data_IF_133899820564
#
_entry.id   IF_133899820564
#
_cell.length_a   1.000
_cell.length_b   1.000
_cell.length_c   1.000
_cell.angle_alpha   90.00
_cell.angle_beta   90.00
_cell.angle_gamma   90.00
#
_symmetry.space_group_name_H-M   'P 1'
#
loop_
_entity.id
_entity.type
_entity.pdbx_description
1 polymer ?
#
# COMPACT_ATOMS: atom_id res chain seq x y z
N UNK A 1 20.03 -19.71 -51.09
CA UNK A 1 19.24 -18.51 -51.32
C UNK A 1 20.41 -17.33 -51.26
N UNK A 2 20.00 -16.62 -52.69
CA UNK A 2 20.94 -15.32 -52.38
C UNK A 2 20.79 -13.80 -52.11
N UNK A 3 21.92 -13.17 -51.77
CA UNK A 3 21.69 -11.50 -52.38
C UNK A 3 21.17 -10.60 -51.78
N UNK A 4 21.81 -9.82 -50.71
CA UNK A 4 22.08 -8.28 -51.22
C UNK A 4 23.00 -7.74 -50.00
N UNK A 5 23.89 -7.43 -50.20
CA UNK A 5 24.79 -5.89 -49.86
C UNK A 5 24.19 -4.90 -49.09
N UNK A 6 24.73 -4.54 -48.30
CA UNK A 6 26.11 -3.26 -48.19
C UNK A 6 26.83 -2.81 -46.84
N UNK A 7 27.22 -2.56 -47.08
CA UNK A 7 29.03 -1.94 -47.26
C UNK A 7 28.89 -0.45 -46.59
N UNK A 8 29.62 0.14 -45.91
CA UNK A 8 30.64 0.21 -45.15
C UNK A 8 30.90 1.47 -44.41
N UNK A 9 32.34 1.31 -43.73
CA UNK A 9 33.51 1.72 -43.49
C UNK A 9 33.64 3.45 -42.51
N UNK A 10 34.37 3.67 -41.65
CA UNK A 10 35.11 4.71 -41.18
C UNK A 10 35.08 5.92 -42.00
N UNK A 11 35.90 6.75 -41.26
CA UNK A 11 37.11 7.22 -41.31
C UNK A 11 37.35 9.02 -41.52
N UNK A 12 37.80 9.56 -40.52
CA UNK A 12 38.60 10.72 -40.88
C UNK A 12 38.54 11.98 -41.16
N UNK A 13 38.56 12.83 -40.37
CA UNK A 13 39.93 14.36 -40.42
C UNK A 13 39.63 15.48 -41.06
N UNK A 14 39.70 16.43 -40.67
CA UNK A 14 40.27 17.78 -40.71
C UNK A 14 39.42 19.13 -41.29
N UNK A 15 39.98 20.10 -40.36
CA UNK A 15 40.02 21.64 -40.54
C UNK A 15 39.26 22.41 -41.35
N UNK A 16 38.58 23.64 -40.61
CA UNK A 16 39.19 25.26 -40.64
C UNK A 16 38.57 26.01 -39.84
N UNK A 17 38.60 26.94 -39.17
CA UNK A 17 38.67 28.40 -38.56
C UNK A 17 38.21 29.43 -39.19
N UNK A 18 37.30 30.42 -39.18
CA UNK A 18 38.22 31.67 -37.91
C UNK A 18 36.84 32.41 -37.22
N UNK A 19 38.03 32.92 -35.88
CA UNK A 19 38.45 34.08 -35.17
C UNK A 19 37.23 34.92 -34.70
N UNK A 20 37.10 34.99 -33.26
CA UNK A 20 37.31 36.13 -32.50
C UNK A 20 38.07 35.90 -31.21
N UNK A 21 39.14 35.17 -30.76
CA UNK A 21 39.90 37.04 -29.56
C UNK A 21 39.02 37.26 -29.10
N UNK A 22 39.26 37.80 -27.74
CA UNK A 22 40.55 38.28 -27.00
C UNK A 22 40.70 38.05 -25.16
N UNK A 23 42.02 37.36 -25.44
CA UNK A 23 42.61 37.44 -23.84
C UNK A 23 42.36 37.13 -22.98
N UNK A 24 42.98 36.15 -21.70
CA UNK A 24 44.31 35.82 -20.86
C UNK A 24 44.27 36.29 -19.46
N UNK A 25 44.53 35.75 -18.32
CA UNK A 25 45.54 35.14 -18.47
C UNK A 25 45.67 33.98 -17.10
N UNK A 26 45.71 32.43 -17.07
CA UNK A 26 46.07 31.76 -16.21
C UNK A 26 47.76 31.85 -16.07
N UNK A 27 48.76 31.25 -14.75
CA UNK A 27 48.24 30.45 -13.59
C UNK A 27 49.90 30.61 -12.77
N UNK A 28 49.51 29.41 -11.51
CA UNK A 28 50.63 29.07 -10.94
C UNK A 28 51.01 29.03 -9.50
N UNK A 29 51.05 28.26 -8.80
CA UNK A 29 51.70 27.01 -8.43
C UNK A 29 52.82 27.32 -7.53
N UNK A 30 52.41 26.78 -6.28
CA UNK A 30 53.64 26.01 -5.28
C UNK A 30 54.39 27.18 -4.22
N UNK A 31 53.90 26.20 -2.98
CA UNK A 31 54.92 25.66 -1.88
C UNK A 31 55.94 26.94 -1.33
N UNK A 32 55.71 27.03 0.19
CA UNK A 32 56.81 27.16 0.88
C UNK A 32 57.00 28.06 1.82
N UNK A 33 56.76 27.80 3.01
CA UNK A 33 57.55 27.94 4.41
C UNK A 33 57.89 29.48 4.74
N UNK A 34 58.07 29.99 5.60
CA UNK A 34 59.04 30.44 6.71
C UNK A 34 58.94 32.10 7.00
N UNK A 35 58.79 32.08 8.85
CA UNK A 35 59.03 33.25 9.63
C UNK A 35 58.42 34.67 9.16
N UNK A 36 57.79 35.06 10.08
CA UNK A 36 57.91 35.86 11.41
C UNK A 36 56.91 36.22 12.23
N UNK A 37 56.70 35.68 13.95
CA UNK A 37 56.66 36.51 14.62
C UNK A 37 56.11 37.65 14.71
N UNK A 38 54.60 37.85 15.82
CA UNK A 38 54.58 38.48 16.95
C UNK A 38 53.60 37.95 18.18
N UNK A 39 54.19 38.12 19.36
CA UNK A 39 54.30 37.30 20.48
C UNK A 39 52.74 37.96 20.89
N UNK A 40 51.85 36.93 21.70
CA UNK A 40 51.39 37.44 23.08
C UNK A 40 49.97 36.79 23.19
N UNK A 41 49.53 34.95 24.01
CA UNK A 41 50.24 34.95 24.88
C UNK A 41 48.74 35.44 26.02
N UNK A 42 48.34 34.10 25.87
CA UNK A 42 47.47 33.76 27.07
C UNK A 42 46.34 32.52 27.69
N UNK A 43 47.10 31.59 28.37
CA UNK A 43 45.58 30.67 28.90
C UNK A 43 45.35 29.44 28.35
N UNK A 44 46.24 28.34 28.55
CA UNK A 44 45.63 27.09 28.91
C UNK A 44 44.51 26.72 29.27
N UNK A 45 43.62 26.31 29.51
CA UNK A 45 42.52 25.76 30.50
C UNK A 45 42.73 24.25 29.99
N UNK A 46 43.59 23.41 31.02
CA UNK A 46 43.50 22.06 30.79
C UNK A 46 42.27 21.45 31.11
N UNK A 47 40.97 21.09 30.30
CA UNK A 47 39.91 20.27 30.50
C UNK A 47 40.18 18.59 31.30
N UNK A 48 39.83 18.48 32.48
CA UNK A 48 40.90 16.92 33.04
C UNK A 48 40.26 16.09 32.13
N UNK A 49 40.83 15.17 31.92
CA UNK A 49 40.79 13.58 31.63
C UNK A 49 40.72 12.83 32.55
N UNK A 50 39.69 12.92 33.06
CA UNK A 50 38.96 12.15 34.30
C UNK A 50 37.37 11.79 33.92
N UNK A 51 36.70 11.27 33.36
CA UNK A 51 35.68 9.85 33.27
C UNK A 51 35.59 8.92 32.33
N UNK A 52 36.87 8.40 32.19
CA UNK A 52 36.93 7.07 31.16
C UNK A 52 36.58 5.95 32.16
N UNK A 53 35.14 6.26 33.07
CA UNK A 53 34.79 4.68 33.68
C UNK A 53 33.12 5.05 34.01
N UNK A 54 32.55 5.07 32.69
CA UNK A 54 31.30 4.82 32.63
C UNK A 54 30.55 4.23 31.25
N UNK A 55 31.06 2.96 31.15
CA UNK A 55 30.49 1.99 30.49
C UNK A 55 30.53 0.72 30.89
N UNK A 56 30.27 0.84 32.18
CA UNK A 56 29.64 -0.59 33.08
C UNK A 56 28.64 -0.84 32.47
N UNK A 57 28.12 -1.08 30.90
CA UNK A 57 27.15 -2.11 31.34
C UNK A 57 25.66 -2.61 31.55
N UNK A 58 24.74 -1.46 32.00
CA UNK A 58 23.57 -1.33 32.62
C UNK A 58 22.74 -2.35 32.22
N UNK A 59 22.76 -3.40 33.30
CA UNK A 59 22.10 -4.36 32.80
C UNK A 59 20.56 -4.20 32.88
N UNK A 60 19.71 -2.85 32.71
CA UNK A 60 18.57 -1.99 33.13
C UNK A 60 17.97 -2.20 31.48
N UNK A 61 18.88 -2.20 30.65
CA UNK A 61 17.94 -2.31 29.40
C UNK A 61 16.99 -3.52 29.07
N UNK A 62 16.24 -3.75 30.50
CA UNK A 62 15.08 -4.79 30.32
C UNK A 62 14.55 -4.43 28.92
N UNK A 63 14.35 -5.71 28.31
CA UNK A 63 13.85 -5.17 26.63
C UNK A 63 12.27 -4.74 26.83
N UNK A 64 11.85 -3.51 27.13
CA UNK A 64 10.30 -3.09 27.18
C UNK A 64 9.32 -3.30 26.13
N UNK A 65 9.65 -4.61 25.75
CA UNK A 65 8.56 -5.31 24.43
C UNK A 65 7.04 -5.73 24.82
N UNK A 66 6.13 -5.75 24.45
CA UNK A 66 5.01 -6.29 24.38
C UNK A 66 5.21 -7.67 24.31
N UNK A 67 4.90 -8.57 25.72
CA UNK A 67 5.08 -10.11 25.87
C UNK A 67 3.74 -11.07 25.65
N UNK A 68 3.63 -11.74 25.10
CA UNK A 68 3.14 -12.79 24.25
C UNK A 68 2.98 -14.02 25.59
N UNK A 69 3.40 -14.03 26.62
CA UNK A 69 3.92 -15.00 27.34
C UNK A 69 1.90 -15.13 28.30
N UNK A 70 1.75 -15.97 28.90
CA UNK A 70 0.72 -16.13 29.64
C UNK A 70 0.78 -16.38 31.14
N UNK A 71 1.87 -16.18 31.54
CA UNK A 71 2.54 -16.40 32.89
C UNK A 71 2.51 -14.72 33.89
N UNK A 72 2.37 -13.63 33.09
CA UNK A 72 2.13 -12.62 33.76
C UNK A 72 -0.02 -12.60 34.05
N UNK A 73 -0.71 -13.12 33.74
CA UNK A 73 -1.79 -13.65 33.80
C UNK A 73 -2.16 -14.71 35.10
N UNK A 74 -3.33 -14.56 35.98
CA UNK A 74 -3.79 -15.07 36.65
C UNK A 74 -3.73 -16.60 36.02
N UNK A 75 -3.86 -17.52 37.27
CA UNK A 75 -4.43 -19.08 36.64
C UNK A 75 -5.58 -19.25 36.79
N UNK A 76 -6.18 -19.80 36.12
CA UNK A 76 -7.44 -20.49 36.22
C UNK A 76 -8.25 -20.07 37.77
N UNK A 77 -7.99 -20.68 38.73
CA UNK A 77 -8.39 -20.72 39.93
C UNK A 77 -7.99 -19.25 40.67
N UNK A 78 -7.32 -17.88 39.98
CA UNK A 78 -7.56 -17.19 40.23
C UNK A 78 -5.97 -16.77 41.01
N UNK A 79 -5.68 -17.62 41.15
CA UNK A 79 -3.92 -17.32 41.86
C UNK A 79 -2.92 -16.35 40.89
N UNK A 80 -1.87 -15.64 41.95
CA UNK A 80 -1.55 -15.25 41.45
C UNK A 80 0.15 -15.68 40.87
N UNK A 81 0.44 -16.20 39.86
CA UNK A 81 1.75 -16.77 39.47
C UNK A 81 2.97 -15.47 40.23
N UNK A 82 4.07 -16.95 40.65
CA UNK A 82 5.54 -16.20 40.94
C UNK A 82 6.46 -15.56 39.66
N UNK A 83 6.76 -14.83 39.99
CA UNK A 83 7.70 -14.46 38.74
C UNK A 83 8.78 -15.52 39.01
N UNK A 84 9.16 -16.06 37.35
CA UNK A 84 10.16 -17.14 37.22
C UNK A 84 11.40 -17.04 36.30
N UNK A 85 10.99 -16.13 35.40
CA UNK A 85 11.88 -15.96 34.33
C UNK A 85 12.03 -14.47 33.97
N UNK A 86 13.04 -13.74 33.15
CA UNK A 86 12.83 -12.29 32.55
C UNK A 86 11.89 -12.87 31.05
N UNK A 87 11.45 -11.71 30.62
CA UNK A 87 10.70 -11.93 29.21
C UNK A 87 12.07 -12.38 28.24
N UNK A 88 11.07 -13.08 26.93
CA UNK A 88 12.13 -14.18 25.89
C UNK A 88 12.30 -13.56 24.40
N UNK A 89 13.06 -13.46 23.86
CA UNK A 89 12.68 -12.77 22.45
C UNK A 89 11.66 -13.54 21.31
N UNK A 90 11.71 -14.65 21.63
CA UNK A 90 10.83 -15.98 21.12
C UNK A 90 9.32 -15.43 21.62
N UNK A 91 8.84 -14.83 22.95
CA UNK A 91 7.61 -14.07 22.84
C UNK A 91 6.95 -13.07 22.87
N UNK A 92 8.28 -12.21 22.00
CA UNK A 92 7.87 -10.92 21.83
C UNK A 92 6.64 -10.66 20.75
N UNK A 93 5.95 -9.10 21.63
CA UNK A 93 5.33 -8.98 20.48
C UNK A 93 5.54 -7.50 19.66
N UNK A 94 4.55 -7.05 19.06
CA UNK A 94 5.23 -5.68 18.35
C UNK A 94 3.37 -4.82 18.24
N UNK A 95 3.56 -3.66 18.48
CA UNK A 95 2.58 -2.53 18.41
C UNK A 95 2.07 -2.72 17.20
N UNK A 96 0.72 -2.64 17.04
CA UNK A 96 -0.21 -2.73 16.16
C UNK A 96 0.14 -1.72 14.78
N UNK A 97 -0.39 -1.71 13.42
CA UNK A 97 -0.39 -0.97 12.25
C UNK A 97 -0.64 0.12 12.30
N UNK A 98 -2.27 0.19 12.99
CA UNK A 98 -3.16 0.77 12.27
C UNK A 98 -3.51 1.80 11.47
N UNK A 99 -3.60 0.58 9.88
CA UNK A 99 -3.27 1.01 8.73
C UNK A 99 -4.26 1.51 8.41
N UNK A 100 -4.44 3.36 7.79
CA UNK A 100 -5.35 4.12 7.22
C UNK A 100 -5.41 3.55 5.93
N UNK A 101 -6.59 4.58 5.10
CA UNK A 101 -6.61 4.61 4.18
C UNK A 101 -5.74 5.91 3.26
N UNK A 102 -5.26 6.25 2.39
CA UNK A 102 -3.92 7.07 1.73
C UNK A 102 -3.28 6.60 0.79
N UNK A 103 -2.09 7.33 0.52
CA UNK A 103 -1.06 6.82 -0.35
C UNK A 103 0.08 5.80 0.15
N UNK A 104 0.04 4.59 -0.63
CA UNK A 104 0.52 3.48 -0.60
C UNK A 104 1.76 3.81 0.29
N UNK A 105 2.09 2.74 1.37
CA UNK A 105 3.38 3.37 2.16
C UNK A 105 3.50 2.05 3.05
N UNK A 106 4.23 0.97 3.20
CA UNK A 106 4.78 -0.21 3.57
C UNK A 106 5.99 -0.62 4.29
N UNK A 107 5.82 -0.38 5.68
CA UNK A 107 7.61 -0.46 5.89
C UNK A 107 7.75 -2.22 6.52
N UNK A 108 8.99 -2.47 5.63
CA UNK A 108 9.24 -4.49 6.16
C UNK A 108 9.92 -3.90 7.56
N UNK A 109 9.48 -5.84 7.89
CA UNK A 109 9.46 -5.64 9.54
C UNK A 109 10.51 -7.00 9.13
N UNK A 110 11.51 -7.26 9.43
CA UNK A 110 12.30 -8.70 9.46
C UNK A 110 11.88 -9.16 11.17
N UNK A 111 11.52 -10.95 10.69
CA UNK A 111 10.64 -11.58 11.69
C UNK A 111 11.90 -12.75 11.88
N UNK A 112 11.31 -13.67 13.09
CA UNK A 112 12.32 -14.69 13.18
C UNK A 112 12.42 -16.04 12.21
N UNK A 113 13.50 -15.91 11.53
CA UNK A 113 14.13 -17.11 11.22
C UNK A 113 14.07 -16.33 9.92
N UNK A 114 14.70 -15.28 9.35
CA UNK A 114 15.00 -14.66 8.21
C UNK A 114 13.65 -13.90 7.57
N UNK A 115 12.57 -14.40 8.04
CA UNK A 115 11.69 -13.97 7.25
C UNK A 115 11.14 -12.40 7.19
N UNK A 116 10.28 -12.08 6.49
CA UNK A 116 10.09 -10.61 5.89
C UNK A 116 8.34 -10.77 6.30
N UNK A 117 7.74 -9.36 7.27
CA UNK A 117 6.57 -8.95 6.94
C UNK A 117 6.20 -8.15 6.75
N UNK A 118 4.91 -7.25 6.13
CA UNK A 118 4.83 -6.34 5.00
C UNK A 118 4.08 -5.33 6.58
N UNK A 119 4.39 -4.54 6.72
CA UNK A 119 3.32 -3.66 7.68
C UNK A 119 3.18 -2.42 7.03
N UNK A 120 1.89 -2.63 6.09
CA UNK A 120 1.60 -1.24 5.95
C UNK A 120 0.86 -0.26 7.08
N UNK A 121 1.38 1.00 6.51
CA UNK A 121 0.53 1.71 6.93
C UNK A 121 -0.38 3.00 6.81
N UNK A 122 -0.63 2.91 5.29
CA UNK A 122 -1.04 3.60 4.42
C UNK A 122 -1.65 2.75 2.91
N UNK A 123 -2.82 2.66 2.91
CA UNK A 123 -3.12 1.75 1.54
C UNK A 123 -4.46 2.65 0.82
N UNK A 124 -4.56 2.54 -0.83
CA UNK A 124 -5.54 3.41 -1.36
C UNK A 124 -6.37 2.34 -1.98
N UNK A 125 -5.43 1.11 -2.27
CA UNK A 125 -6.33 0.36 -3.19
C UNK A 125 -6.20 -1.09 -2.79
N UNK A 126 -6.74 -2.15 -3.14
CA UNK A 126 -6.91 -3.28 -2.94
C UNK A 126 -7.38 -4.44 -3.98
N UNK A 127 -7.18 -5.38 -4.19
CA UNK A 127 -8.23 -6.75 -5.06
C UNK A 127 -9.04 -7.26 -4.60
N UNK A 128 -10.17 -6.79 -4.62
CA UNK A 128 -11.53 -7.43 -4.44
C UNK A 128 -12.36 -8.28 -5.68
N UNK A 129 -12.44 -9.08 -4.98
CA UNK A 129 -13.61 -10.31 -5.80
C UNK A 129 -14.90 -10.26 -6.12
N UNK A 130 -15.43 -10.78 -6.88
CA UNK A 130 -16.96 -10.55 -7.52
C UNK A 130 -16.92 -12.07 -7.20
N UNK A 131 -17.79 -12.95 -6.08
CA UNK A 131 -18.08 -14.31 -6.53
C UNK A 131 -18.57 -14.82 -7.63
N UNK A 132 -20.16 -14.17 -7.68
CA UNK A 132 -20.91 -14.37 -8.26
C UNK A 132 -20.36 -14.92 -9.98
N UNK A 133 -19.50 -13.74 -10.09
CA UNK A 133 -18.81 -13.93 -11.21
C UNK A 133 -17.69 -14.20 -11.54
N UNK A 134 -16.91 -14.34 -10.51
CA UNK A 134 -15.62 -15.41 -10.39
C UNK A 134 -14.27 -14.38 -10.82
N UNK A 135 -14.39 -13.02 -10.72
CA UNK A 135 -13.75 -11.74 -11.40
C UNK A 135 -13.26 -11.54 -9.85
N UNK A 136 -11.64 -10.71 -10.42
CA UNK A 136 -10.85 -9.89 -9.31
C UNK A 136 -10.52 -8.89 -10.24
N UNK A 137 -10.67 -7.62 -9.14
CA UNK A 137 -9.81 -6.36 -10.14
C UNK A 137 -9.59 -5.47 -8.56
N UNK A 138 -8.48 -4.71 -9.14
CA UNK A 138 -7.98 -4.01 -8.31
C UNK A 138 -9.06 -2.72 -8.19
N UNK A 139 -9.39 -2.55 -7.22
CA UNK A 139 -10.05 -1.45 -6.51
C UNK A 139 -9.53 -0.39 -5.53
N UNK A 140 -10.11 1.19 -5.73
CA UNK A 140 -9.99 2.24 -4.58
C UNK A 140 -10.63 1.88 -3.28
N UNK A 141 -9.80 1.70 -2.30
CA UNK A 141 -10.93 1.34 -0.69
C UNK A 141 -11.31 3.00 -1.02
N UNK A 142 -12.46 3.72 -0.71
CA UNK A 142 -13.27 5.01 -0.08
C UNK A 142 -13.19 5.27 1.55
N UNK A 143 -13.92 4.16 1.71
CA UNK A 143 -14.39 4.89 3.46
C UNK A 143 -14.41 3.51 4.16
N UNK A 144 -14.44 3.23 5.49
CA UNK A 144 -14.96 1.93 6.58
C UNK A 144 -16.01 2.17 6.43
N UNK A 145 -16.97 1.45 6.36
CA UNK A 145 -18.49 1.73 6.88
C UNK A 145 -19.07 1.38 8.25
N UNK A 146 -18.70 0.02 8.17
CA UNK A 146 -19.04 -0.82 9.50
C UNK A 146 -17.52 -1.87 9.75
N UNK A 147 -17.21 -2.33 11.12
CA UNK A 147 -16.43 -2.86 11.81
C UNK A 147 -17.18 -3.90 13.00
N UNK A 148 -17.16 -5.08 13.22
CA UNK A 148 -18.10 -6.06 14.03
C UNK A 148 -17.11 -5.34 15.51
N UNK A 149 -16.20 -5.68 15.38
CA UNK A 149 -15.35 -5.44 16.84
C UNK A 149 -15.40 -4.10 17.37
N UNK A 150 -15.52 -3.00 16.54
CA UNK A 150 -15.16 -1.46 17.75
C UNK A 150 -15.29 -0.63 16.53
N UNK A 151 -16.09 0.46 17.31
CA UNK A 151 -16.65 1.35 15.84
C UNK A 151 -15.58 2.72 16.06
N UNK A 152 -14.55 2.64 16.67
CA UNK A 152 -13.87 3.76 16.89
C UNK A 152 -12.56 3.63 15.24
N UNK A 153 -12.55 2.34 14.95
CA UNK A 153 -12.35 1.66 13.62
C UNK A 153 -13.08 2.34 12.18
N UNK A 154 -14.09 2.45 12.51
CA UNK A 154 -14.51 2.82 11.77
C UNK A 154 -14.87 4.80 11.87
N UNK A 155 -14.83 5.21 12.44
CA UNK A 155 -14.26 6.64 12.68
C UNK A 155 -13.03 7.31 12.26
N UNK A 156 -12.33 6.45 12.28
CA UNK A 156 -11.04 6.68 12.07
C UNK A 156 -10.38 5.95 10.58
N UNK A 157 -11.60 5.85 10.31
CA UNK A 157 -11.18 4.99 8.45
C UNK A 157 -9.96 4.10 8.43
N UNK A 158 -9.69 3.09 9.06
CA UNK A 158 -8.57 1.82 9.89
C UNK A 158 -9.19 0.80 9.31
N UNK A 159 -7.69 0.43 8.44
CA UNK A 159 -8.13 -1.00 7.57
C UNK A 159 -7.63 -2.40 8.44
N UNK A 160 -8.49 -3.23 8.66
CA UNK A 160 -8.33 -4.58 9.39
C UNK A 160 -9.60 -5.63 8.41
N UNK A 161 -8.95 -7.10 9.63
CA UNK A 161 -9.67 -8.08 8.40
C UNK A 161 -11.23 -7.80 9.51
N UNK A 162 -12.37 -8.40 8.08
CA UNK A 162 -13.65 -8.61 8.59
C UNK A 162 -13.78 -6.68 8.52
N UNK A 163 -13.25 -5.83 7.97
CA UNK A 163 -13.67 -4.33 8.26
C UNK A 163 -14.72 -4.26 7.01
N UNK A 164 -15.84 -3.61 6.67
CA UNK A 164 -17.02 -3.70 5.77
C UNK A 164 -16.76 -2.05 4.97
N UNK A 165 -16.08 -2.29 4.30
CA UNK A 165 -15.78 -1.27 3.48
C UNK A 165 -16.45 -0.75 1.99
N UNK A 166 -16.57 0.57 1.99
CA UNK A 166 -17.00 0.72 0.24
C UNK A 166 -16.12 0.91 -0.68
N UNK A 167 -16.08 0.54 -1.66
CA UNK A 167 -15.12 0.18 -2.83
C UNK A 167 -16.03 0.71 -3.98
N UNK A 168 -14.69 1.48 -4.86
CA UNK A 168 -15.11 2.39 -6.02
C UNK A 168 -16.08 0.89 -7.40
N UNK A 169 -16.66 0.69 -7.74
CA UNK A 169 -17.58 0.31 -8.47
C UNK A 169 -16.99 0.14 -10.20
N UNK A 170 -16.24 1.37 -10.59
CA UNK A 170 -16.36 1.59 -11.92
C UNK A 170 -15.55 0.50 -12.42
N UNK A 171 -14.07 -0.50 -12.17
CA UNK A 171 -13.76 -1.17 -12.59
C UNK A 171 -14.44 -2.74 -12.93
N UNK A 172 -15.47 -2.89 -11.88
CA UNK A 172 -16.71 -4.05 -12.24
C UNK A 172 -17.44 -3.28 -12.74
N UNK A 173 -17.97 -2.24 -13.10
CA UNK A 173 -18.78 -1.78 -14.50
C UNK A 173 -18.08 -1.81 -15.80
N UNK A 174 -17.01 -1.34 -15.61
CA UNK A 174 -16.14 -1.76 -17.53
C UNK A 174 -16.76 -3.22 -17.41
N UNK A 175 -15.57 -4.04 -16.50
CA UNK A 175 -15.71 -5.54 -16.88
C UNK A 175 -17.04 -5.83 -17.07
N UNK A 176 -18.06 -5.74 -16.66
CA UNK A 176 -19.66 -6.36 -17.00
C UNK A 176 -20.10 -5.89 -18.09
N UNK A 177 -19.82 -4.60 -18.51
CA UNK A 177 -20.17 -3.91 -19.63
C UNK A 177 -19.44 -4.83 -21.06
N UNK A 178 -18.05 -4.87 -20.91
CA UNK A 178 -17.01 -5.62 -21.61
C UNK A 178 -18.01 -7.30 -21.73
N UNK A 179 -18.40 -7.77 -20.77
CA UNK A 179 -18.33 -9.40 -20.71
C UNK A 179 -19.91 -9.74 -21.21
N UNK A 180 -20.56 -8.97 -20.84
CA UNK A 180 -22.27 -9.26 -21.23
C UNK A 180 -23.20 -8.19 -22.20
N UNK A 181 -21.71 -7.18 -22.41
CA UNK A 181 -22.51 -6.09 -23.61
C UNK A 181 -23.53 -4.82 -23.30
N UNK A 182 -24.12 -5.08 -21.72
CA UNK A 182 -25.19 -4.40 -21.17
C UNK A 182 -24.09 -3.82 -20.14
N UNK A 183 -25.21 -2.61 -19.83
CA UNK A 183 -24.60 -1.31 -19.15
C UNK A 183 -25.33 -1.42 -17.38
N UNK A 184 -24.21 -1.90 -16.55
CA UNK A 184 -25.23 -1.77 -15.03
C UNK A 184 -24.94 -0.34 -14.86
N UNK A 185 -26.43 -0.29 -14.07
CA UNK A 185 -26.75 0.77 -13.15
C UNK A 185 -27.09 2.51 -13.77
N UNK A 186 -27.13 2.30 -15.23
CA UNK A 186 -27.22 3.50 -15.81
C UNK A 186 -28.55 4.47 -15.66
N UNK A 187 -29.16 3.43 -14.84
CA UNK A 187 -31.10 3.66 -14.76
C UNK A 187 -30.83 5.39 -14.67
N UNK A 188 -30.29 5.94 -13.92
CA UNK A 188 -30.12 7.39 -13.68
C UNK A 188 -29.86 8.09 -14.60
N UNK A 189 -28.82 8.02 -15.20
CA UNK A 189 -28.04 8.66 -16.22
C UNK A 189 -28.65 8.70 -17.35
N UNK A 190 -29.61 7.43 -17.89
CA UNK A 190 -30.11 7.64 -18.79
C UNK A 190 -31.37 8.59 -18.63
N UNK A 191 -32.14 8.78 -18.06
CA UNK A 191 -32.79 10.07 -17.55
C UNK A 191 -31.97 11.23 -17.47
N UNK A 192 -31.13 11.47 -17.08
CA UNK A 192 -30.12 12.73 -17.57
C UNK A 192 -29.21 13.22 -19.10
N UNK A 193 -29.56 12.43 -19.85
CA UNK A 193 -29.32 12.39 -21.56
C UNK A 193 -27.92 12.44 -21.48
N UNK A 194 -26.81 12.27 -20.68
CA UNK A 194 -25.35 12.07 -20.70
C UNK A 194 -25.19 10.13 -21.74
N UNK A 195 -25.40 10.78 -22.75
CA UNK A 195 -24.41 9.77 -23.62
C UNK A 195 -24.27 7.94 -23.06
N UNK A 196 -25.45 7.44 -24.15
CA UNK A 196 -25.01 6.03 -24.83
C UNK A 196 -23.27 6.45 -25.15
N UNK A 197 -22.66 6.04 -24.51
CA UNK A 197 -21.41 5.54 -25.50
C UNK A 197 -21.58 4.41 -26.53
N UNK A 198 -21.47 5.60 -27.53
CA UNK A 198 -21.58 5.47 -29.05
C UNK A 198 -21.24 3.56 -29.37
N UNK A 199 -22.55 2.70 -29.42
CA UNK A 199 -22.15 1.26 -29.41
C UNK A 199 -20.96 1.04 -30.27
N UNK A 200 -20.04 0.98 -30.32
CA UNK A 200 -18.51 0.64 -30.75
C UNK A 200 -19.31 -0.98 -31.59
N UNK A 201 -18.90 -0.77 -32.87
CA UNK A 201 -19.27 -1.76 -34.12
C UNK A 201 -18.89 -3.16 -33.69
N UNK A 202 -19.28 -3.76 -32.58
CA UNK A 202 -18.96 -5.49 -32.30
C UNK A 202 -18.72 -6.14 -33.37
N UNK A 203 -18.23 -7.05 -33.76
CA UNK A 203 -18.27 -8.37 -34.47
C UNK A 203 -19.83 -9.18 -34.04
N UNK A 204 -20.26 -9.90 -34.94
CA UNK A 204 -21.23 -10.53 -34.58
C UNK A 204 -21.44 -11.81 -33.94
N UNK A 205 -20.04 -12.26 -34.00
CA UNK A 205 -19.43 -13.69 -33.56
C UNK A 205 -19.40 -12.67 -31.34
N UNK A 206 -19.25 -11.68 -31.34
CA UNK A 206 -18.97 -11.19 -29.76
C UNK A 206 -20.40 -11.09 -29.55
N UNK A 207 -21.26 -10.39 -29.97
CA UNK A 207 -22.56 -10.08 -29.77
C UNK A 207 -23.31 -11.66 -29.40
N UNK A 208 -23.26 -12.24 -30.06
CA UNK A 208 -23.57 -13.80 -30.34
C UNK A 208 -22.93 -14.55 -28.87
N UNK A 209 -21.53 -14.12 -28.11
CA UNK A 209 -21.36 -14.44 -27.20
C UNK A 209 -21.34 -14.26 -25.46
N UNK A 210 -22.12 -12.46 -26.03
CA UNK A 210 -22.55 -11.52 -25.35
C UNK A 210 -24.18 -11.93 -24.67
N UNK A 211 -24.98 -12.60 -25.81
CA UNK A 211 -26.14 -12.67 -25.17
C UNK A 211 -26.19 -14.19 -24.67
N UNK A 212 -25.28 -14.82 -25.40
CA UNK A 212 -25.45 -16.60 -24.66
C UNK A 212 -25.36 -16.44 -23.27
N UNK A 213 -23.99 -15.62 -22.91
CA UNK A 213 -23.72 -15.24 -21.52
C UNK A 213 -24.95 -15.03 -20.66
N UNK A 214 -25.39 -13.74 -21.24
CA UNK A 214 -26.39 -12.63 -21.07
C UNK A 214 -27.24 -13.47 -20.46
N UNK A 215 -28.11 -14.69 -21.03
CA UNK A 215 -29.37 -15.80 -20.91
C UNK A 215 -28.75 -16.33 -19.61
N UNK A 216 -27.33 -17.11 -19.56
CA UNK A 216 -27.18 -18.11 -18.37
C UNK A 216 -26.71 -17.16 -17.23
N UNK A 217 -26.12 -16.22 -17.10
CA UNK A 217 -25.82 -15.69 -16.21
C UNK A 217 -25.79 -14.70 -15.72
N UNK A 218 -26.51 -13.29 -16.65
CA UNK A 218 -26.24 -11.93 -16.57
C UNK A 218 -26.69 -11.21 -15.55
N UNK A 219 -28.25 -11.92 -14.72
CA UNK A 219 -28.95 -11.27 -13.89
C UNK A 219 -28.49 -11.08 -12.38
N UNK A 220 -27.91 -10.35 -12.52
CA UNK A 220 -27.89 -9.59 -11.32
C UNK A 220 -28.88 -9.12 -9.97
N UNK A 221 -28.30 -9.44 -8.57
CA UNK A 221 -29.04 -9.45 -7.85
C UNK A 221 -29.53 -7.48 -7.94
N UNK A 222 -31.05 -7.51 -7.58
CA UNK A 222 -31.30 -6.19 -7.62
C UNK A 222 -31.00 -5.22 -6.42
N UNK A 223 -30.48 -6.01 -4.91
CA UNK A 223 -29.83 -5.05 -4.25
C UNK A 223 -28.14 -4.40 -4.78
N UNK A 224 -27.31 -5.00 -5.39
CA UNK A 224 -26.30 -5.18 -6.02
C UNK A 224 -26.53 -4.08 -6.83
N UNK A 225 -27.80 -3.82 -8.08
CA UNK A 225 -27.49 -2.93 -9.38
C UNK A 225 -28.09 -1.63 -8.67
N UNK A 226 -28.49 -1.66 -7.23
CA UNK A 226 -28.18 0.05 -6.66
C UNK A 226 -27.42 0.19 -6.38
N UNK A 227 -26.62 -0.89 -6.10
CA UNK A 227 -24.99 0.21 -5.68
C UNK A 227 -23.95 0.23 -6.72
N UNK A 228 -24.21 -0.27 -8.08
CA UNK A 228 -23.59 -0.23 -8.97
C UNK A 228 -24.20 1.43 -9.71
N UNK A 229 -25.39 1.43 -9.33
CA UNK A 229 -26.02 2.86 -9.42
C UNK A 229 -25.49 4.15 -9.28
N UNK A 230 -25.32 3.75 -7.36
CA UNK A 230 -24.09 4.77 -6.17
C UNK A 230 -23.14 4.79 -6.96
N UNK A 231 -22.49 4.00 -7.97
CA UNK A 231 -20.93 4.13 -7.89
C UNK A 231 -20.17 3.68 -7.01
N UNK A 232 -20.37 2.81 -6.03
CA UNK A 232 -19.93 2.39 -4.61
C UNK A 232 -20.50 1.50 -4.23
N UNK A 233 -19.39 -0.30 -3.97
CA UNK A 233 -20.20 -1.29 -3.86
C UNK A 233 -20.06 -1.45 -2.32
N UNK A 234 -20.92 -2.17 -1.38
CA UNK A 234 -20.18 -2.62 -0.19
C UNK A 234 -19.00 -4.07 0.02
N UNK A 235 -18.16 -4.21 0.37
CA UNK A 235 -17.28 -5.23 0.69
C UNK A 235 -16.72 -5.44 1.37
N UNK A 236 -15.74 -6.68 2.18
CA UNK A 236 -15.57 -7.27 3.36
C UNK A 236 -13.87 -7.39 2.93
N UNK A 237 -12.69 -6.88 4.16
CA UNK A 237 -11.44 -7.41 3.49
C UNK A 237 -11.40 -8.76 4.20
N UNK A 238 -10.90 -9.71 3.86
CA UNK A 238 -10.24 -10.70 4.47
C UNK A 238 -9.02 -11.01 4.75
N UNK A 239 -8.23 -10.19 3.83
CA UNK A 239 -6.42 -10.00 4.01
C UNK A 239 -6.17 -9.17 5.69
N UNK A 240 -4.91 -9.77 6.13
CA UNK A 240 -4.65 -8.61 7.16
C UNK A 240 -3.51 -7.76 7.01
N UNK A 241 -3.95 -6.62 6.56
CA UNK A 241 -2.81 -5.14 6.04
C UNK A 241 -1.73 -5.26 6.72
N UNK A 242 -1.58 -5.45 8.19
CA UNK A 242 -0.80 -5.42 8.69
C UNK A 242 0.18 -6.62 9.15
N UNK A 243 0.24 -7.53 8.53
CA UNK A 243 0.70 -8.56 8.03
C UNK A 243 1.58 -8.80 7.17
N UNK A 244 0.37 -9.12 5.84
CA UNK A 244 0.93 -8.70 4.55
C UNK A 244 0.70 -7.82 3.66
N UNK A 245 0.41 -6.48 4.24
CA UNK A 245 0.95 -5.11 3.42
C UNK A 245 -0.22 -5.27 2.33
N UNK A 246 -1.51 -5.96 2.33
CA UNK A 246 -2.08 -5.99 1.37
C UNK A 246 -3.47 -5.94 2.09
N UNK A 247 -4.97 -4.86 1.20
CA UNK A 247 -6.53 -5.18 1.63
C UNK A 247 -6.94 -5.49 0.44
N UNK A 248 -7.06 -7.25 0.64
CA UNK A 248 -7.60 -7.73 -0.21
C UNK A 248 -8.46 -8.19 0.56
N UNK A 249 -10.05 -8.26 -0.42
CA UNK A 249 -11.47 -8.57 -0.07
C UNK A 249 -12.39 -9.22 -0.76
N UNK A 250 -13.78 -9.41 -0.78
CA UNK A 250 -14.76 -9.48 -1.48
C UNK A 250 -15.80 -8.86 -1.55
N UNK A 251 -16.63 -9.05 -2.94
CA UNK A 251 -17.86 -8.10 -2.51
C UNK A 251 -18.75 -8.75 -1.82
N UNK A 252 -19.70 -8.01 -1.28
CA UNK A 252 -21.14 -8.36 -0.27
C UNK A 252 -22.05 -8.66 -1.50
N UNK A 253 -22.76 -10.07 -0.93
CA UNK A 253 -23.34 -10.60 -1.84
C UNK A 253 -24.89 -10.94 -1.34
N UNK A 254 -26.49 -11.15 -1.25
CA UNK A 254 -27.08 -12.13 -1.00
C UNK A 254 -27.27 -11.93 0.54
N UNK A 255 -27.51 -12.98 1.21
CA UNK A 255 -27.74 -12.73 2.95
C UNK A 255 -27.06 -12.12 3.44
N UNK A 256 -25.40 -12.01 2.89
CA UNK A 256 -24.60 -11.47 3.71
C UNK A 256 -24.51 -9.70 3.68
N UNK A 257 -25.25 -9.32 2.57
CA UNK A 257 -25.09 -8.21 2.29
C UNK A 257 -26.54 -7.81 2.95
N UNK A 258 -27.57 -8.65 2.81
CA UNK A 258 -28.66 -7.99 3.80
C UNK A 258 -28.96 -7.82 5.20
N UNK A 259 -27.62 -9.05 5.71
CA UNK A 259 -27.30 -8.31 6.90
C UNK A 259 -26.79 -7.23 6.76
N UNK A 260 -25.80 -6.86 6.77
CA UNK A 260 -24.84 -5.60 6.87
C UNK A 260 -25.70 -4.69 6.40
N UNK A 261 -26.56 -4.55 5.57
CA UNK A 261 -27.30 -3.30 5.07
C UNK A 261 -28.33 -3.52 6.31
N UNK A 262 -28.74 -4.11 7.05
CA UNK A 262 -29.83 -3.85 8.54
C UNK A 262 -28.85 -3.20 9.65
N UNK A 263 -27.86 -3.87 9.52
CA UNK A 263 -26.83 -3.09 11.14
C UNK A 263 -26.29 -2.14 10.17
N UNK A 264 -26.64 -1.06 9.61
CA UNK A 264 -26.03 0.25 8.59
C UNK A 264 -26.83 0.98 8.49
N UNK A 265 -28.34 0.34 9.33
CA UNK A 265 -29.67 1.01 9.14
C UNK A 265 -30.01 1.26 10.57
N UNK A 266 -29.52 0.37 11.36
CA UNK A 266 -29.86 0.60 12.71
C UNK A 266 -28.74 1.72 13.79
#
# INVERSE_FOLDING_TARGET
IPSCCTIRECSSIEFTLPCYHILCCAPILVAGKILRLFDAGLQSLDLPLHSLANIYSSPETAIMGISRDSRHKRSASGAKRAYYRKKRAFEAGRQESGTRIGTKRIHLVRTRGGNRKFRALRLEAGNFSWASEGIARKVRVIVVAFHPSNNELVRTNTLTKSAVVQIDAAPFRQWYEAHYGQNLGRRRQQKAGQEHAEPEKKSKGVEHKQELRFKSQGKVEPALEKQFEAGRLYAVISSRPGQSGRVDGYVLEGEELAFYQRQLRK
#
